data_IF_792550305713
#
_entry.id   IF_792550305713
#
_cell.length_a   1.000
_cell.length_b   1.000
_cell.length_c   1.000
_cell.angle_alpha   90.00
_cell.angle_beta   90.00
_cell.angle_gamma   90.00
#
_symmetry.space_group_name_H-M   'P 1'
#
loop_
_entity.id
_entity.type
_entity.pdbx_description
1 polymer ?
#
# COMPACT_ATOMS: atom_id res chain seq x y z
N UNK A 1 2.21 -5.07 9.91
CA UNK A 1 2.67 -3.80 9.18
C UNK A 1 3.77 -3.62 9.29
N UNK A 2 4.06 -2.52 10.42
CA UNK A 2 5.32 -2.09 10.44
C UNK A 2 6.41 -3.39 10.80
N UNK A 3 6.41 -4.47 11.79
CA UNK A 3 7.04 -4.90 12.09
C UNK A 3 7.71 -5.70 10.33
N UNK A 4 6.23 -5.71 9.40
CA UNK A 4 6.56 -6.38 8.30
C UNK A 4 7.66 -5.64 6.96
N UNK A 5 7.49 -4.12 7.25
CA UNK A 5 8.16 -2.99 6.92
C UNK A 5 9.98 -3.12 7.08
N UNK A 6 9.78 -3.43 8.72
CA UNK A 6 11.35 -3.14 9.20
C UNK A 6 11.84 -4.81 8.85
N UNK A 7 10.97 -5.74 8.65
CA UNK A 7 11.81 -6.90 8.23
C UNK A 7 12.13 -7.09 6.82
N UNK A 8 11.29 -6.74 5.66
CA UNK A 8 11.75 -6.53 4.56
C UNK A 8 12.98 -5.44 3.89
N UNK A 9 12.76 -4.49 4.64
CA UNK A 9 14.25 -3.82 4.87
C UNK A 9 15.31 -4.48 4.79
N UNK A 10 15.28 -4.98 6.20
CA UNK A 10 17.01 -5.33 6.53
C UNK A 10 17.23 -6.70 5.89
N UNK A 11 15.73 -7.55 5.73
CA UNK A 11 16.79 -9.20 5.17
C UNK A 11 15.81 -9.73 4.45
N UNK A 12 14.53 -8.89 4.13
CA UNK A 12 13.86 -9.38 2.62
C UNK A 12 14.57 -8.71 1.10
N UNK A 13 13.48 -8.15 0.31
CA UNK A 13 13.86 -7.77 -0.72
C UNK A 13 14.91 -6.14 -0.51
N UNK A 14 14.52 -5.81 0.37
CA UNK A 14 15.97 -5.04 0.27
C UNK A 14 15.61 -3.23 -0.54
N UNK A 15 14.39 -2.97 -0.71
CA UNK A 15 13.80 -1.74 -1.72
C UNK A 15 13.58 -0.94 -1.29
N UNK A 16 13.31 0.15 -1.40
CA UNK A 16 12.35 1.06 -0.53
C UNK A 16 10.82 0.97 -1.19
N UNK A 17 10.57 -0.27 -0.88
CA UNK A 17 8.66 -0.51 -1.16
C UNK A 17 8.08 0.08 0.47
N UNK A 18 6.86 0.39 0.01
CA UNK A 18 5.92 0.71 0.81
C UNK A 18 5.20 -0.87 1.26
N UNK A 19 5.08 -0.90 2.50
CA UNK A 19 4.00 -2.16 3.19
C UNK A 19 2.87 -1.21 3.47
N UNK A 20 1.62 -2.16 3.33
CA UNK A 20 0.67 -1.76 3.35
C UNK A 20 -0.66 -3.34 3.78
N UNK A 21 -1.56 -3.04 4.04
CA UNK A 21 -2.76 -3.74 3.73
C UNK A 21 -2.76 -4.11 2.62
N UNK A 22 -3.27 -5.73 2.00
CA UNK A 22 -3.67 -6.03 1.34
C UNK A 22 -4.97 -5.59 -0.02
N UNK A 23 -5.33 -4.72 -0.54
CA UNK A 23 -6.91 -4.14 -0.64
C UNK A 23 -7.50 -5.54 -1.63
N UNK A 24 -6.74 -6.43 -2.47
CA UNK A 24 -7.15 -7.80 -2.69
C UNK A 24 -7.80 -8.46 -1.92
N UNK A 25 -7.37 -8.84 -0.53
CA UNK A 25 -7.26 -9.68 0.33
C UNK A 25 -8.97 -8.97 0.96
N UNK A 26 -8.83 -7.68 0.79
CA UNK A 26 -10.48 -7.27 1.27
C UNK A 26 -11.71 -7.82 0.45
N UNK A 27 -11.19 -7.90 -0.78
CA UNK A 27 -12.60 -8.33 -2.18
C UNK A 27 -12.64 -10.11 -1.60
N UNK A 28 -11.56 -11.20 -1.21
CA UNK A 28 -11.91 -11.98 -0.99
C UNK A 28 -12.80 -12.10 0.49
N UNK A 29 -12.11 -10.87 1.10
CA UNK A 29 -13.30 -10.90 2.88
C UNK A 29 -14.60 -10.46 2.64
N UNK A 30 -14.41 -9.51 1.88
CA UNK A 30 -16.17 -9.29 1.59
C UNK A 30 -17.04 -9.97 0.32
N UNK A 31 -16.21 -11.01 -0.05
CA UNK A 31 -17.22 -11.86 -0.64
C UNK A 31 -16.85 -13.12 0.07
N UNK A 32 -17.03 -13.76 1.25
CA UNK A 32 -16.66 -15.33 1.97
C UNK A 32 -17.03 -14.69 3.54
N UNK A 33 -17.58 -13.33 3.80
CA UNK A 33 -17.95 -12.83 5.41
C UNK A 33 -19.11 -13.69 5.41
N UNK A 34 -20.01 -14.42 4.71
CA UNK A 34 -20.93 -15.24 5.17
C UNK A 34 -20.53 -16.62 5.99
N UNK A 35 -19.08 -17.16 5.63
CA UNK A 35 -18.61 -18.05 5.91
C UNK A 35 -18.04 -18.35 7.70
N UNK A 36 -18.16 -17.04 7.95
CA UNK A 36 -17.40 -16.57 9.40
C UNK A 36 -16.36 -16.00 9.31
N UNK A 37 -15.72 -15.38 10.39
CA UNK A 37 -14.77 -14.61 10.27
C UNK A 37 -13.12 -15.99 10.61
N UNK A 38 -13.55 -16.94 11.69
CA UNK A 38 -12.72 -18.17 11.29
C UNK A 38 -12.38 -18.23 10.21
N UNK A 39 -13.58 -18.80 9.09
CA UNK A 39 -13.11 -19.43 7.62
C UNK A 39 -12.43 -18.17 7.00
N UNK A 40 -12.83 -17.09 6.63
CA UNK A 40 -11.79 -15.91 6.43
C UNK A 40 -10.13 -15.75 6.83
N UNK A 41 -10.11 -15.64 7.98
CA UNK A 41 -8.66 -15.83 8.55
C UNK A 41 -8.18 -16.96 8.52
N UNK A 42 -8.50 -17.90 8.53
CA UNK A 42 -7.75 -19.21 7.83
C UNK A 42 -7.53 -19.15 6.49
N UNK A 43 -7.99 -18.95 5.38
CA UNK A 43 -8.22 -18.57 4.24
C UNK A 43 -6.86 -17.24 3.96
N UNK A 44 -6.75 -16.68 5.07
CA UNK A 44 -5.52 -15.44 5.14
C UNK A 44 -4.06 -16.30 4.96
N UNK A 45 -4.00 -17.10 5.99
CA UNK A 45 -3.03 -18.29 6.69
C UNK A 45 -2.99 -19.17 5.36
N UNK A 46 -3.73 -20.26 5.11
CA UNK A 46 -3.56 -20.99 3.92
C UNK A 46 -2.81 -20.08 2.52
N UNK A 47 -3.44 -19.08 2.52
CA UNK A 47 -2.68 -18.68 1.44
C UNK A 47 -1.49 -17.90 1.20
N UNK A 48 -1.11 -17.29 2.73
CA UNK A 48 0.33 -16.66 2.92
C UNK A 48 1.09 -17.78 3.54
N UNK A 49 1.08 -19.35 3.48
CA UNK A 49 1.55 -20.56 3.69
C UNK A 49 1.70 -20.57 1.86
N UNK A 50 1.00 -21.17 1.05
CA UNK A 50 1.15 -21.32 -0.46
C UNK A 50 1.90 -20.47 -0.63
N UNK A 51 2.22 -19.08 -0.62
CA UNK A 51 2.72 -17.97 -1.16
C UNK A 51 4.24 -18.23 -0.55
N UNK A 52 4.83 -18.60 0.41
CA UNK A 52 5.56 -19.00 1.17
C UNK A 52 6.55 -20.03 0.83
N UNK A 53 5.97 -20.98 0.26
CA UNK A 53 5.94 -22.39 -0.38
C UNK A 53 6.13 -22.20 -1.73
N UNK A 54 5.42 -21.33 -2.27
CA UNK A 54 5.71 -20.96 -3.48
C UNK A 54 7.45 -19.95 -3.62
N UNK A 55 7.24 -18.95 -2.71
CA UNK A 55 8.51 -18.61 -2.73
C UNK A 55 9.84 -19.42 -2.77
N UNK A 56 9.69 -20.27 -2.30
CA UNK A 56 11.39 -21.01 -1.58
C UNK A 56 11.10 -22.28 -2.60
N UNK A 57 9.97 -22.45 -3.45
CA UNK A 57 10.31 -23.89 -4.40
C UNK A 57 11.11 -23.71 -5.90
N UNK A 58 11.60 -22.30 -5.76
CA UNK A 58 12.46 -21.66 -6.93
C UNK A 58 11.25 -21.81 -8.38
N UNK A 59 9.87 -21.30 -8.12
CA UNK A 59 9.36 -21.28 -8.92
C UNK A 59 8.88 -20.09 -9.54
N UNK A 60 9.35 -19.24 -8.70
CA UNK A 60 9.38 -18.19 -8.44
C UNK A 60 10.55 -17.19 -9.54
N UNK A 61 11.79 -18.24 -10.15
CA UNK A 61 12.67 -17.54 -10.86
C UNK A 61 12.20 -18.06 -12.19
N UNK A 62 11.37 -18.97 -12.68
CA UNK A 62 10.71 -18.56 -13.93
C UNK A 62 9.72 -18.13 -13.99
N UNK A 63 8.86 -17.65 -13.21
CA UNK A 63 7.79 -16.47 -13.07
C UNK A 63 8.66 -15.07 -13.47
N UNK A 64 9.96 -14.62 -12.84
CA UNK A 64 10.50 -13.43 -12.75
C UNK A 64 10.86 -13.51 -14.66
N UNK A 65 11.31 -14.64 -14.98
CA UNK A 65 11.53 -14.24 -16.75
C UNK A 65 10.37 -13.67 -17.45
N UNK A 66 9.10 -13.48 -16.96
CA UNK A 66 8.63 -12.92 -17.31
C UNK A 66 8.29 -11.20 -17.68
N UNK A 67 8.60 -11.18 -16.40
CA UNK A 67 8.81 -9.04 -15.91
C UNK A 67 10.00 -8.51 -16.65
N UNK A 68 9.74 -8.61 -17.96
CA UNK A 68 10.95 -7.94 -18.66
C UNK A 68 10.45 -6.15 -18.43
N UNK A 69 11.59 -5.80 -18.22
CA UNK A 69 11.29 -3.91 -18.32
C UNK A 69 9.92 -3.15 -18.79
N UNK A 70 9.73 -3.84 -20.59
CA UNK A 70 8.40 -3.45 -20.97
C UNK A 70 7.46 -3.76 -20.43
N UNK A 71 7.18 -5.10 -19.58
CA UNK A 71 6.18 -5.98 -18.86
C UNK A 71 6.40 -5.19 -18.08
N UNK A 72 6.77 -4.70 -16.87
CA UNK A 72 6.96 -4.10 -15.97
C UNK A 72 6.60 -2.32 -16.21
N UNK A 73 6.82 -1.78 -17.37
CA UNK A 73 6.36 -0.40 -17.22
C UNK A 73 5.33 -0.62 -17.91
N UNK A 74 4.46 -1.35 -18.61
CA UNK A 74 2.67 -1.41 -18.44
C UNK A 74 2.22 -2.05 -17.16
N UNK A 75 2.62 -2.54 -16.42
CA UNK A 75 2.18 -2.69 -15.41
C UNK A 75 2.03 -1.69 -14.44
N UNK A 76 3.38 -1.06 -14.43
CA UNK A 76 2.84 0.67 -13.33
C UNK A 76 2.34 1.18 -14.18
N UNK A 77 1.56 1.43 -15.72
CA UNK A 77 1.02 2.07 -16.13
C UNK A 77 -0.35 1.51 -15.65
N UNK A 78 -0.49 0.13 -16.11
CA UNK A 78 -1.53 -0.03 -15.42
C UNK A 78 -2.22 -0.11 -13.72
N UNK A 79 -1.57 -0.33 -13.18
CA UNK A 79 -1.95 0.12 -11.83
C UNK A 79 -2.23 1.15 -11.63
N UNK A 80 -1.36 2.28 -12.44
CA UNK A 80 -2.13 4.07 -11.99
C UNK A 80 -3.65 4.00 -12.50
N UNK A 81 -3.94 3.17 -13.66
CA UNK A 81 -5.13 3.44 -13.91
C UNK A 81 -5.86 2.65 -13.00
N UNK A 82 -5.74 1.44 -12.55
CA UNK A 82 -6.62 0.91 -11.02
C UNK A 82 -7.21 1.48 -10.31
N UNK A 83 -5.80 2.61 -9.22
CA UNK A 83 -6.53 3.08 -8.57
C UNK A 83 -7.81 4.08 -9.03
N UNK A 84 -7.74 4.85 -10.02
CA UNK A 84 -8.47 5.83 -10.73
C UNK A 84 -9.57 5.57 -9.96
N UNK A 85 -11.20 4.40 -9.63
CA UNK A 85 -12.22 4.45 -9.14
C UNK A 85 -12.24 4.65 -7.50
N UNK A 86 -11.21 4.60 -7.23
CA UNK A 86 -10.54 5.12 -5.37
C UNK A 86 -10.36 6.32 -5.36
N UNK A 87 -9.78 6.75 -6.03
CA UNK A 87 -9.14 7.95 -6.12
C UNK A 87 -10.87 9.10 -6.43
N UNK A 88 -11.61 8.80 -7.69
CA UNK A 88 -12.54 9.41 -8.28
C UNK A 88 -13.63 9.37 -7.14
N UNK A 89 -14.00 8.22 -6.04
CA UNK A 89 -15.11 8.09 -4.88
C UNK A 89 -14.34 8.92 -3.89
N UNK A 90 -12.87 9.00 -3.73
CA UNK A 90 -12.37 9.89 -2.33
C UNK A 90 -12.52 11.04 -2.96
N UNK A 91 -12.94 11.81 -4.23
CA UNK A 91 -12.70 13.24 -4.35
C UNK A 91 -14.03 13.70 -4.60
N UNK A 92 -15.02 12.76 -5.38
CA UNK A 92 -16.63 12.80 -5.86
C UNK A 92 -17.79 12.33 -4.74
N UNK A 93 -16.64 11.89 -3.75
CA UNK A 93 -17.93 10.58 -2.40
C UNK A 93 -18.84 11.78 -2.13
N UNK A 94 -19.00 13.16 -1.49
CA UNK A 94 -19.70 13.89 -1.42
C UNK A 94 -20.50 14.38 -2.43
N UNK A 95 -21.55 14.32 -2.30
CA UNK A 95 -22.48 15.02 -3.34
C UNK A 95 -22.69 16.19 -3.16
N UNK A 96 -22.62 17.20 -2.08
CA UNK A 96 -23.22 18.19 -1.88
C UNK A 96 -21.74 19.40 -2.23
N UNK A 97 -20.41 19.15 -2.02
CA UNK A 97 -19.59 19.75 -2.62
C UNK A 97 -18.67 18.67 -3.49
N UNK A 98 -18.91 18.43 -4.44
CA UNK A 98 -18.34 17.61 -5.82
C UNK A 98 -17.59 18.70 -6.44
N UNK A 99 -18.06 19.58 -6.49
CA UNK A 99 -17.65 20.83 -7.69
C UNK A 99 -16.19 21.92 -7.22
N UNK A 100 -16.59 21.81 -5.57
CA UNK A 100 -15.45 22.24 -4.68
C UNK A 100 -14.41 21.62 -4.53
N UNK A 101 -14.94 20.29 -4.15
CA UNK A 101 -13.70 19.19 -4.26
C UNK A 101 -12.77 18.77 -5.50
N UNK A 102 -13.70 18.40 -6.94
CA UNK A 102 -12.69 18.58 -8.42
C UNK A 102 -12.27 19.99 -7.95
N UNK A 103 -12.45 20.99 -7.97
CA UNK A 103 -11.66 22.61 -8.02
C UNK A 103 -10.28 22.19 -7.01
N UNK A 104 -10.45 21.81 -5.88
CA UNK A 104 -10.00 21.95 -4.75
C UNK A 104 -9.20 20.87 -5.43
N UNK A 105 -8.89 19.86 -5.75
CA UNK A 105 -7.90 18.26 -5.68
C UNK A 105 -7.28 19.05 -6.95
N UNK A 106 -7.60 19.55 -8.42
CA UNK A 106 -6.80 20.17 -9.68
C UNK A 106 -5.81 21.18 -8.57
N UNK A 107 -6.19 22.34 -7.93
CA UNK A 107 -5.27 23.23 -7.55
C UNK A 107 -4.23 22.52 -6.76
N UNK A 108 -4.81 21.96 -5.46
CA UNK A 108 -3.69 20.57 -4.94
C UNK A 108 -2.78 20.02 -5.58
N UNK A 109 -3.66 19.31 -6.44
CA UNK A 109 -2.29 18.48 -7.99
C UNK A 109 -1.29 19.38 -8.36
N UNK A 110 -1.67 20.37 -8.51
CA UNK A 110 -1.21 22.03 -9.57
C UNK A 110 0.11 22.30 -8.50
N UNK A 111 -0.22 22.44 -7.35
CA UNK A 111 0.25 23.46 -6.42
C UNK A 111 1.75 22.11 -6.09
N UNK A 112 1.25 20.60 -6.09
CA UNK A 112 2.47 19.37 -5.03
C UNK A 112 3.48 19.39 -7.03
N UNK A 113 3.05 19.62 -8.02
CA UNK A 113 3.48 19.48 -9.51
C UNK A 113 4.82 20.72 -9.27
N UNK A 114 3.93 21.59 -8.88
CA UNK A 114 4.88 23.53 -9.08
C UNK A 114 5.98 22.97 -7.89
N UNK A 115 5.44 22.79 -6.76
CA UNK A 115 6.12 22.38 -5.34
C UNK A 115 7.45 21.39 -5.68
N UNK A 116 7.21 20.39 -6.30
CA UNK A 116 8.28 19.34 -6.47
C UNK A 116 8.95 20.13 -7.00
N UNK A 117 8.78 20.49 -8.50
CA UNK A 117 9.45 21.49 -9.24
C UNK A 117 10.38 22.31 -8.49
N UNK A 118 9.40 23.02 -7.79
CA UNK A 118 10.61 24.33 -7.23
C UNK A 118 11.36 24.19 -6.33
N UNK A 119 11.02 22.98 -5.54
CA UNK A 119 11.69 22.90 -4.41
C UNK A 119 13.04 21.84 -4.01
N UNK A 120 13.62 22.30 -3.30
CA UNK A 120 15.02 21.18 -3.37
C UNK A 120 15.34 20.48 -2.39
N UNK A 121 16.24 19.98 -2.15
CA UNK A 121 16.70 18.74 -1.12
C UNK A 121 15.39 18.23 -0.19
N UNK A 122 15.47 18.40 1.21
CA UNK A 122 14.53 18.30 2.50
C UNK A 122 13.45 18.44 1.40
N UNK A 123 13.10 19.60 1.25
CA UNK A 123 12.02 20.89 0.76
C UNK A 123 11.15 19.59 0.02
N UNK A 124 11.85 19.16 -1.34
CA UNK A 124 11.08 18.51 -2.52
C UNK A 124 10.89 17.11 -1.95
N UNK A 125 11.13 16.71 -1.08
CA UNK A 125 11.41 14.76 -0.66
C UNK A 125 9.95 15.05 0.61
N UNK A 126 9.53 16.30 0.91
CA UNK A 126 8.27 16.31 1.98
C UNK A 126 7.43 17.31 1.61
N UNK A 127 7.69 17.35 -0.03
CA UNK A 127 6.68 17.61 -0.25
C UNK A 127 4.84 17.44 -0.07
N UNK A 128 4.88 16.08 -0.56
CA UNK A 128 3.58 15.53 -0.16
C UNK A 128 3.54 15.90 1.47
N UNK A 129 3.71 15.41 2.32
CA UNK A 129 3.72 16.00 3.55
C UNK A 129 3.14 16.95 4.01
N UNK A 130 3.56 18.21 3.35
CA UNK A 130 3.43 19.42 2.87
C UNK A 130 1.58 19.54 2.33
N UNK A 131 1.72 18.93 1.34
CA UNK A 131 0.31 18.91 0.50
C UNK A 131 -0.81 18.17 1.86
N UNK A 132 -0.62 17.37 2.52
CA UNK A 132 -1.31 16.84 3.49
C UNK A 132 -1.66 17.67 4.40
N UNK A 133 -0.61 18.41 5.07
CA UNK A 133 -0.94 19.61 5.89
C UNK A 133 -1.58 20.55 5.74
N UNK A 134 -1.16 21.26 4.31
CA UNK A 134 -1.77 22.59 3.84
C UNK A 134 -2.89 22.14 2.68
N UNK A 135 -3.47 21.13 2.42
CA UNK A 135 -4.44 20.62 2.31
C UNK A 135 -5.86 20.36 2.67
N UNK A 136 -5.66 19.68 4.50
CA UNK A 136 -6.72 19.62 5.52
C UNK A 136 -6.05 21.09 6.13
N UNK A 137 -5.46 21.91 6.27
CA UNK A 137 -5.68 23.34 6.85
C UNK A 137 -6.64 23.93 5.91
N UNK A 138 -6.58 24.27 4.48
CA UNK A 138 -7.26 24.57 3.90
C UNK A 138 -8.62 23.99 3.87
N UNK A 139 -9.07 22.73 3.72
CA UNK A 139 -10.55 22.46 3.79
C UNK A 139 -10.88 22.54 4.59
N UNK A 140 -10.32 22.20 5.81
CA UNK A 140 -11.16 23.00 7.29
C UNK A 140 -11.35 24.38 7.75
N UNK A 141 -10.16 24.81 6.75
CA UNK A 141 -10.52 26.47 6.97
C UNK A 141 -11.92 26.89 5.96
N UNK A 142 -12.13 26.20 5.20
CA UNK A 142 -13.35 26.58 4.75
C UNK A 142 -14.79 25.96 4.82
N UNK A 143 -14.68 24.63 5.35
CA UNK A 143 -15.80 23.84 6.13
C UNK A 143 -15.93 23.38 7.13
N UNK A 144 -15.24 23.99 8.35
CA UNK A 144 -14.85 24.27 9.49
C UNK A 144 -14.12 23.01 10.01
N UNK A 145 -13.50 22.50 11.74
CA UNK A 145 -12.62 21.74 12.02
C UNK A 145 -13.77 20.86 12.05
N UNK A 146 -13.51 19.42 12.35
CA UNK A 146 -14.83 18.40 12.87
C UNK A 146 -13.94 18.07 13.99
N UNK A 147 -15.50 18.37 15.09
CA UNK A 147 -15.39 18.19 16.27
C UNK A 147 -14.64 16.88 16.25
N UNK A 148 -14.03 16.36 16.93
CA UNK A 148 -12.83 15.22 17.44
C UNK A 148 -13.55 14.75 18.13
N UNK A 149 -14.41 13.62 17.69
CA UNK A 149 -14.85 12.77 18.62
C UNK A 149 -14.12 12.01 18.80
N UNK A 150 -13.59 12.16 20.43
CA UNK A 150 -12.81 11.48 21.12
C UNK A 150 -13.69 10.01 21.40
N UNK A 151 -13.38 9.03 20.28
CA UNK A 151 -13.29 7.70 20.45
C UNK A 151 -12.56 7.35 21.59
N UNK A 152 -13.46 7.32 22.49
CA UNK A 152 -13.50 7.05 24.10
C UNK A 152 -12.12 6.10 24.36
N UNK A 153 -11.30 6.79 25.25
CA UNK A 153 -10.67 5.76 25.63
C UNK A 153 -10.60 4.50 25.81
N UNK A 154 -10.19 3.01 25.04
CA UNK A 154 -10.27 1.92 25.45
C UNK A 154 -11.16 1.36 24.16
N UNK A 155 -10.78 1.35 22.86
CA UNK A 155 -11.37 0.39 22.30
C UNK A 155 -10.31 -0.41 21.68
N UNK A 156 -9.43 -0.53 22.70
CA UNK A 156 -8.82 -2.32 21.83
C UNK A 156 -10.20 -2.93 22.63
N UNK A 157 -11.30 -4.09 21.85
CA UNK A 157 -12.25 -4.85 22.37
C UNK A 157 -11.16 -5.66 23.13
N UNK A 158 -11.89 -5.79 24.33
CA UNK A 158 -11.04 -6.95 25.08
C UNK A 158 -10.91 -8.70 24.46
N UNK A 159 -11.88 -8.51 23.90
CA UNK A 159 -11.45 -9.29 22.71
C UNK A 159 -10.78 -9.66 21.30
N UNK A 160 -9.95 -8.66 21.44
CA UNK A 160 -9.33 -8.44 19.91
C UNK A 160 -7.78 -8.73 20.33
N UNK A 161 -7.42 -9.50 21.89
CA UNK A 161 -6.69 -10.18 22.55
C UNK A 161 -6.29 -11.94 22.46
N UNK A 162 -7.70 -12.30 22.26
CA UNK A 162 -7.74 -13.88 21.91
C UNK A 162 -7.53 -14.75 20.60
N UNK A 163 -6.26 -15.24 21.14
CA UNK A 163 -5.31 -15.78 20.68
C UNK A 163 -6.14 -17.34 20.03
N UNK A 164 -7.34 -17.08 19.80
CA UNK A 164 -8.69 -17.88 19.86
C UNK A 164 -9.22 -18.40 19.06
N UNK A 165 -8.84 -18.16 17.54
CA UNK A 165 -9.62 -18.14 16.55
C UNK A 165 -9.84 -20.10 16.30
N UNK A 166 -10.95 -20.27 16.71
CA UNK A 166 -10.46 -21.65 15.92
C UNK A 166 -10.23 -21.86 14.40
N UNK A 167 -9.72 -22.58 13.65
CA UNK A 167 -9.33 -22.68 12.81
C UNK A 167 -10.70 -23.26 11.80
N UNK A 168 -11.04 -22.57 10.81
CA UNK A 168 -12.19 -22.93 9.77
C UNK A 168 -11.64 -23.60 8.70
N UNK A 169 -11.52 -24.54 7.93
CA UNK A 169 -11.26 -25.25 6.81
C UNK A 169 -12.40 -25.37 5.71
N UNK A 170 -13.33 -23.75 5.70
CA UNK A 170 -13.85 -24.26 4.62
C UNK A 170 -13.17 -23.69 3.15
N UNK A 171 -13.34 -25.09 2.17
CA UNK A 171 -12.79 -25.00 0.86
C UNK A 171 -13.29 -24.35 -0.45
N UNK A 172 -14.73 -23.61 0.06
CA UNK A 172 -15.05 -22.71 -0.82
C UNK A 172 -14.52 -20.81 -0.20
N UNK A 173 -14.24 -21.18 0.56
CA UNK A 173 -13.66 -19.73 1.17
C UNK A 173 -11.82 -19.54 0.74
N UNK A 174 -10.96 -20.92 1.41
CA UNK A 174 -9.78 -20.89 0.86
C UNK A 174 -9.31 -20.92 -0.70
N UNK A 175 -10.63 -21.06 -1.67
CA UNK A 175 -10.47 -21.16 -3.09
C UNK A 175 -10.28 -19.73 -3.27
N UNK A 176 -11.06 -19.34 -2.87
CA UNK A 176 -11.57 -17.59 -3.05
C UNK A 176 -10.31 -16.91 -2.59
N UNK A 177 -9.56 -17.52 -1.60
CA UNK A 177 -8.19 -16.51 -0.90
C UNK A 177 -7.41 -17.35 -1.68
N UNK A 178 -7.00 -18.83 -2.47
CA UNK A 178 -6.50 -18.50 -3.59
C UNK A 178 -6.18 -17.78 -4.37
N UNK A 179 -7.57 -17.53 -5.13
CA UNK A 179 -7.62 -16.58 -6.40
C UNK A 179 -6.97 -15.60 -5.86
N UNK A 180 -7.57 -14.80 -4.40
CA UNK A 180 -6.52 -13.63 -4.53
C UNK A 180 -5.28 -13.24 -4.40
N UNK A 181 -4.39 -14.23 -3.93
CA UNK A 181 -3.00 -14.55 -3.86
C UNK A 181 -2.63 -15.02 -5.12
N UNK A 182 -2.95 -15.24 -5.99
CA UNK A 182 -2.81 -15.09 -7.30
C UNK A 182 -2.57 -13.95 -7.73
N UNK A 183 -3.87 -12.94 -7.45
CA UNK A 183 -3.57 -11.77 -8.05
C UNK A 183 -2.21 -10.69 -7.24
N UNK A 184 -2.46 -10.96 -5.57
CA UNK A 184 -1.58 -10.85 -4.85
C UNK A 184 -0.22 -10.73 -5.13
N UNK A 185 0.50 -12.32 -5.78
CA UNK A 185 1.47 -12.84 -6.12
C UNK A 185 2.20 -11.77 -7.19
N UNK A 186 0.91 -11.37 -8.43
CA UNK A 186 1.47 -10.74 -9.26
C UNK A 186 1.83 -9.22 -9.41
N UNK A 187 0.57 -8.77 -8.40
CA UNK A 187 1.41 -7.10 -7.66
C UNK A 187 2.54 -7.40 -6.95
N UNK A 188 2.78 -8.45 -5.57
CA UNK A 188 3.70 -8.44 -5.31
C UNK A 188 5.14 -8.51 -6.19
N UNK A 189 5.00 -9.38 -7.33
CA UNK A 189 6.63 -9.38 -8.53
C UNK A 189 6.57 -7.87 -9.04
N UNK A 190 5.61 -7.73 -9.13
CA UNK A 190 5.03 -6.52 -10.56
C UNK A 190 5.94 -5.13 -9.32
N UNK A 191 5.26 -4.98 -8.26
CA UNK A 191 6.04 -3.89 -7.52
C UNK A 191 7.47 -4.06 -7.36
N UNK A 192 8.52 -5.40 -6.63
CA UNK A 192 9.46 -5.48 -6.39
C UNK A 192 10.01 -5.31 -7.71
N UNK A 193 10.13 -5.83 -8.52
CA UNK A 193 10.71 -5.61 -10.01
C UNK A 193 10.32 -4.38 -10.53
N UNK A 194 9.41 -3.20 -10.43
CA UNK A 194 9.38 -1.93 -10.85
C UNK A 194 10.32 -1.48 -10.11
N UNK A 195 10.51 -1.29 -8.66
CA UNK A 195 11.78 -0.61 -8.08
C UNK A 195 13.21 -1.17 -8.61
N UNK A 196 12.80 -2.38 -8.49
CA UNK A 196 14.24 -3.16 -8.65
C UNK A 196 14.60 -2.39 -9.82
N UNK A 197 14.23 -2.36 -11.28
CA UNK A 197 14.41 -2.09 -12.40
C UNK A 197 14.95 -0.48 -12.66
N UNK A 198 13.45 -0.16 -11.65
CA UNK A 198 13.82 1.81 -11.71
C UNK A 198 15.14 2.25 -11.02
N UNK A 199 15.83 1.22 -9.80
CA UNK A 199 17.38 1.61 -9.27
C UNK A 199 17.77 0.78 -9.53
N UNK A 200 18.18 -0.24 -10.56
CA UNK A 200 19.29 -1.07 -11.09
C UNK A 200 19.55 -1.96 -9.91
N UNK A 201 18.68 -2.38 -9.11
CA UNK A 201 19.20 -2.60 -8.36
C UNK A 201 19.84 -4.73 -8.80
N UNK A 202 20.79 -4.69 -8.13
CA UNK A 202 21.68 -5.88 -8.27
C UNK A 202 21.09 -7.40 -7.83
N UNK A 203 20.82 -8.77 -8.32
CA UNK A 203 20.78 -10.22 -7.25
C UNK A 203 18.96 -10.09 -7.60
N UNK A 204 18.16 -9.25 -8.29
CA UNK A 204 16.63 -9.52 -8.40
C UNK A 204 16.18 -10.52 -7.95
N UNK A 205 16.55 -11.89 -8.53
CA UNK A 205 15.95 -13.17 -8.23
C UNK A 205 15.91 -13.47 -6.85
N UNK A 206 17.41 -13.32 -5.84
CA UNK A 206 17.41 -13.41 -4.19
C UNK A 206 16.37 -12.57 -3.50
N UNK A 207 16.44 -11.25 -4.31
CA UNK A 207 15.77 -10.19 -3.52
C UNK A 207 13.83 -10.37 -3.46
N UNK A 208 13.62 -10.92 -4.82
CA UNK A 208 11.97 -11.49 -5.05
C UNK A 208 11.92 -12.77 -4.22
N UNK A 209 13.01 -13.47 -4.44
CA UNK A 209 12.49 -14.85 -3.62
C UNK A 209 12.41 -14.39 -2.04
N UNK A 210 13.15 -13.76 -1.26
CA UNK A 210 13.18 -13.40 0.10
C UNK A 210 12.22 -12.22 0.30
N UNK A 211 11.49 -11.25 -0.66
CA UNK A 211 10.63 -10.07 -0.31
C UNK A 211 9.18 -11.08 -0.27
N UNK A 212 8.30 -12.00 -1.48
CA UNK A 212 8.17 -12.77 -1.40
C UNK A 212 7.65 -13.92 -0.43
N UNK A 213 9.07 -14.37 -0.19
CA UNK A 213 8.58 -15.06 1.17
C UNK A 213 8.38 -14.89 2.60
N UNK A 214 8.84 -12.93 2.65
CA UNK A 214 8.31 -12.60 4.21
C UNK A 214 7.33 -12.17 4.04
N UNK A 215 6.66 -11.67 2.66
CA UNK A 215 5.58 -11.21 2.57
C UNK A 215 4.41 -12.91 3.26
N UNK A 216 4.86 -13.81 2.47
CA UNK A 216 4.20 -14.73 2.50
C UNK A 216 3.87 -15.82 3.81
N UNK A 217 5.11 -15.39 4.66
CA UNK A 217 5.35 -15.89 6.10
C UNK A 217 4.39 -14.48 7.16
N UNK A 218 4.36 -13.18 6.56
CA UNK A 218 4.19 -12.11 7.65
C UNK A 218 2.18 -12.47 6.89
N UNK A 219 1.64 -12.70 6.13
CA UNK A 219 0.22 -12.96 5.51
C UNK A 219 -0.09 -14.36 6.64
N UNK A 220 0.94 -15.56 6.58
CA UNK A 220 0.57 -16.54 7.84
C UNK A 220 0.09 -16.03 9.20
N UNK A 221 1.28 -15.06 9.63
CA UNK A 221 0.83 -14.40 10.94
C UNK A 221 -0.03 -13.91 10.66
N UNK A 222 -0.81 -13.02 10.31
CA UNK A 222 -1.56 -12.05 10.09
C UNK A 222 -3.29 -13.51 10.35
N UNK A 223 -2.92 -13.83 9.38
CA UNK A 223 -4.31 -14.80 9.44
C UNK A 223 -4.17 -15.48 10.60
N UNK A 224 -3.11 -15.79 11.49
CA UNK A 224 -3.16 -16.75 12.89
C UNK A 224 -3.33 -15.12 13.58
N UNK A 225 -3.40 -13.90 13.73
CA UNK A 225 -3.66 -12.89 14.29
C UNK A 225 -4.80 -12.05 13.84
N UNK A 226 -5.64 -12.65 12.84
CA UNK A 226 -6.91 -12.38 12.69
C UNK A 226 -7.24 -10.81 11.87
N UNK A 227 -5.82 -10.68 11.62
CA UNK A 227 -5.77 -9.29 10.94
C UNK A 227 -5.30 -9.25 9.45
N UNK A 228 -5.66 -8.62 8.54
CA UNK A 228 -5.54 -8.34 6.91
C UNK A 228 -3.65 -8.76 6.63
N UNK A 229 -3.48 -9.61 5.69
CA UNK A 229 -2.16 -9.80 5.35
C UNK A 229 -1.59 -8.29 5.06
N UNK A 230 0.04 -8.29 4.76
CA UNK A 230 0.57 -7.43 3.76
C UNK A 230 0.94 -7.87 2.43
N UNK A 231 1.10 -6.59 2.01
CA UNK A 231 1.47 -6.40 0.16
C UNK A 231 2.34 -5.31 0.56
N UNK A 232 3.76 -5.29 -0.34
CA UNK A 232 4.28 -3.95 -1.29
C UNK A 232 3.27 -3.39 -1.74
N UNK A 233 3.02 -2.34 -1.84
CA UNK A 233 2.75 -1.42 -2.46
C UNK A 233 3.25 -1.07 -3.81
N UNK A 234 2.57 -1.29 -4.64
CA UNK A 234 2.74 -0.95 -6.18
C UNK A 234 2.49 0.44 -6.51
N UNK A 235 2.40 1.70 -5.27
CA UNK A 235 2.60 2.92 -5.99
C UNK A 235 3.78 3.23 -4.80
N UNK A 236 4.95 2.39 -5.16
CA UNK A 236 6.19 3.23 -4.05
C UNK A 236 6.79 3.48 -5.31
N UNK A 237 6.86 2.93 -6.16
CA UNK A 237 8.11 3.86 -7.61
C UNK A 237 7.25 5.44 -7.97
N UNK A 238 5.89 5.81 -7.75
CA UNK A 238 5.36 7.25 -7.86
C UNK A 238 5.81 7.65 -6.72
N UNK A 239 5.86 7.14 -5.25
CA UNK A 239 6.22 7.95 -3.91
C UNK A 239 7.58 8.51 -4.25
N UNK A 240 8.29 7.16 -4.82
CA UNK A 240 10.34 7.64 -5.05
C UNK A 240 10.04 8.29 -6.11
N UNK A 241 9.26 8.22 -7.01
CA UNK A 241 9.31 9.60 -8.00
C UNK A 241 8.89 11.04 -7.90
N UNK A 242 7.94 11.12 -6.97
CA UNK A 242 7.46 11.98 -6.49
C UNK A 242 8.76 12.95 -5.15
N UNK A 243 8.97 12.11 -4.52
CA UNK A 243 9.86 12.61 -3.15
C UNK A 243 11.13 12.84 -3.31
N UNK A 244 11.30 11.91 -4.80
CA UNK A 244 13.51 11.81 -5.59
C UNK A 244 13.91 11.18 -4.39
N UNK A 245 13.23 10.80 -3.41
CA UNK A 245 13.87 9.69 -2.16
C UNK A 245 14.05 8.17 -2.21
N UNK A 246 14.87 7.55 -2.66
CA UNK A 246 15.17 5.96 -3.35
C UNK A 246 15.40 5.38 -1.71
N UNK A 247 16.01 5.85 -0.72
CA UNK A 247 16.99 5.07 0.54
C UNK A 247 15.46 4.20 1.15
N UNK A 248 16.01 3.24 1.02
CA UNK A 248 15.26 2.30 1.79
C UNK A 248 15.17 2.43 3.82
N UNK A 249 16.43 3.04 3.75
CA UNK A 249 16.14 3.09 5.38
C UNK A 249 15.21 4.21 5.97
N UNK A 250 14.48 4.78 4.68
CA UNK A 250 13.92 5.98 5.16
C UNK A 250 12.22 5.00 6.02
N UNK A 251 12.20 3.73 5.24
CA UNK A 251 11.70 3.27 6.07
C UNK A 251 11.17 2.39 7.29
N UNK A 252 12.33 2.29 8.16
CA UNK A 252 12.62 2.17 8.88
C UNK A 252 11.77 2.54 10.30
N UNK A 253 12.11 4.36 10.54
CA UNK A 253 11.36 5.05 10.84
C UNK A 253 10.05 4.82 11.12
N UNK A 254 9.23 4.98 9.74
CA UNK A 254 8.10 4.61 9.03
C UNK A 254 7.36 3.49 9.77
N UNK A 255 8.68 2.77 9.79
CA UNK A 255 7.72 1.41 10.22
C UNK A 255 7.92 1.00 11.55
N UNK A 256 8.94 1.54 12.49
CA UNK A 256 8.56 2.20 13.97
C UNK A 256 7.94 2.94 14.55
N UNK A 257 7.62 4.16 13.26
CA UNK A 257 6.13 4.89 13.49
C UNK A 257 4.86 4.56 13.67
N UNK A 258 4.43 3.08 12.87
CA UNK A 258 3.67 2.19 12.49
C UNK A 258 2.92 1.85 13.96
N UNK A 259 4.68 0.89 13.98
CA UNK A 259 4.47 0.39 15.83
C UNK A 259 3.84 0.99 16.72
N UNK A 260 4.92 2.47 16.56
CA UNK A 260 3.98 3.31 17.78
C UNK A 260 2.68 3.65 18.12
N UNK A 261 1.87 3.87 16.32
CA UNK A 261 0.87 3.90 16.26
C UNK A 261 -0.16 3.55 16.82
N UNK A 262 0.26 1.72 16.58
CA UNK A 262 -0.44 1.24 17.69
C UNK A 262 -1.06 0.98 18.82
N UNK A 263 0.15 2.01 19.44
CA UNK A 263 -0.28 2.03 20.81
C UNK A 263 -0.95 3.40 21.43
N UNK A 264 -1.17 4.32 20.58
CA UNK A 264 -1.39 5.30 20.42
C UNK A 264 -3.01 5.61 19.88
N UNK A 265 -4.45 5.00 20.20
CA UNK A 265 -5.41 5.15 19.42
C UNK A 265 -5.59 6.54 18.84
N UNK A 266 -5.45 7.34 19.68
CA UNK A 266 -5.63 9.10 19.34
C UNK A 266 -5.09 9.26 18.37
N UNK A 267 -4.21 8.75 18.27
CA UNK A 267 -3.44 9.79 16.72
C UNK A 267 -3.92 8.70 15.96
N UNK A 268 -4.32 7.43 15.40
CA UNK A 268 -4.80 6.73 14.75
C UNK A 268 -6.04 7.45 15.00
N UNK A 269 -6.37 8.12 15.38
CA UNK A 269 -8.04 8.71 15.46
C UNK A 269 -7.82 10.34 14.55
N UNK A 270 -6.99 10.69 14.55
CA UNK A 270 -6.43 11.91 14.17
C UNK A 270 -5.89 11.77 12.39
N UNK A 271 -5.27 10.68 12.35
CA UNK A 271 -5.27 10.50 10.67
C UNK A 271 -6.21 9.69 9.78
N UNK A 272 -7.50 9.69 10.72
CA UNK A 272 -8.82 9.05 9.91
C UNK A 272 -9.66 10.30 9.72
N UNK A 273 -9.32 11.26 10.37
CA UNK A 273 -9.85 12.62 10.16
C UNK A 273 -9.36 13.28 9.16
N UNK A 274 -8.46 13.18 8.45
CA UNK A 274 -8.02 13.59 7.07
C UNK A 274 -9.19 13.37 6.32
N UNK A 275 -9.34 14.49 5.14
CA UNK A 275 -10.62 14.06 4.35
C UNK A 275 -9.87 13.76 3.20
N UNK A 276 -11.31 13.05 2.94
CA UNK A 276 -11.34 12.26 1.64
C UNK A 276 -10.80 13.05 0.58
N UNK A 277 -10.77 14.05 0.11
CA UNK A 277 -10.45 14.72 -0.81
C UNK A 277 -8.99 14.95 -0.99
N UNK A 278 -8.58 15.14 0.16
CA UNK A 278 -6.76 15.33 0.39
C UNK A 278 -6.18 14.49 0.14
N UNK A 279 -6.46 13.08 0.85
CA UNK A 279 -6.03 12.39 0.27
C UNK A 279 -5.99 11.29 -1.41
N UNK A 280 -7.46 11.75 -1.71
CA UNK A 280 -7.63 11.87 -3.37
C UNK A 280 -7.17 12.49 -4.28
N UNK A 281 -6.57 13.41 -3.96
CA UNK A 281 -5.72 15.17 -4.37
C UNK A 281 -4.36 14.38 -4.29
N UNK A 282 -3.93 13.80 -3.33
CA UNK A 282 -2.53 13.09 -3.15
C UNK A 282 -2.15 11.63 -3.62
N UNK A 283 -3.25 10.57 -3.67
CA UNK A 283 -3.05 9.71 -4.71
C UNK A 283 -3.51 10.06 -6.03
N UNK A 284 -3.86 10.81 -6.50
CA UNK A 284 -4.00 11.12 -7.87
C UNK A 284 -2.31 11.90 -8.30
N UNK A 285 -1.65 12.73 -7.28
CA UNK A 285 -0.05 13.72 -7.97
C UNK A 285 0.50 12.29 -7.98
N UNK A 286 0.52 10.89 -6.68
CA UNK A 286 1.22 9.90 -7.25
C UNK A 286 0.94 9.42 -8.33
N UNK A 287 0.11 8.78 -7.95
CA UNK A 287 -0.23 7.86 -9.77
C UNK A 287 0.49 8.76 -10.98
N UNK A 288 -0.01 9.99 -10.82
CA UNK A 288 0.66 11.04 -11.87
C UNK A 288 2.29 10.93 -12.49
N UNK A 289 3.08 11.10 -11.55
CA UNK A 289 4.08 10.64 -11.23
C UNK A 289 4.78 9.06 -11.38
N UNK A 290 3.71 8.42 -11.01
CA UNK A 290 4.09 6.89 -11.37
C UNK A 290 3.97 6.76 -13.01
N UNK A 291 3.02 7.49 -13.36
CA UNK A 291 2.80 6.81 -14.48
C UNK A 291 3.95 7.70 -15.78
N UNK A 292 4.13 8.98 -15.06
CA UNK A 292 5.32 9.82 -15.71
C UNK A 292 6.75 9.21 -15.51
N UNK A 293 6.80 7.86 -14.60
CA UNK A 293 8.35 7.18 -14.36
C UNK A 293 8.57 6.13 -15.18
N UNK A 294 7.14 5.66 -15.34
CA UNK A 294 6.52 4.51 -16.17
C UNK A 294 6.77 5.03 -17.88
N UNK A 295 6.53 6.03 -17.74
CA UNK A 295 6.54 6.21 -19.83
C UNK A 295 7.87 6.64 -20.00
N UNK A 296 8.96 7.12 -18.95
CA UNK A 296 9.65 7.75 -19.39
C UNK A 296 11.21 6.53 -18.93
N UNK A 297 10.51 5.13 -18.88
CA UNK A 297 11.05 4.08 -18.95
C UNK A 297 11.31 3.46 -19.98
N UNK A 298 10.09 3.58 -20.60
CA UNK A 298 9.62 2.83 -22.27
C UNK A 298 10.48 3.69 -23.26
N UNK A 299 10.60 5.17 -22.66
CA UNK A 299 11.68 6.22 -23.65
C UNK A 299 12.81 5.50 -23.62
N UNK A 300 13.62 5.76 -22.77
CA UNK A 300 15.04 5.01 -22.46
C UNK A 300 15.19 3.80 -22.97
N UNK A 301 14.48 3.02 -23.33
CA UNK A 301 14.79 1.46 -23.57
C UNK A 301 14.39 1.48 -25.52
N UNK A 302 14.60 2.80 -26.10
CA UNK A 302 15.24 3.27 -27.65
C UNK A 302 16.68 3.13 -27.50
#
# INVERSE_FOLDING_TARGET
MGIAMIVQVLWGHRLPLIIGPASVLLIGILSTVSSGIPAVYTGIMVGGLVLTVLAYSGLLGKLQFVFTPRIVTVILILIAFTLTPVILKLVLGDAVHTLFNLFFTLVMVLALVIGNKLLRGIWKSTTVLWGIVGGVLVYYGVFGFPTLVSTGAGIIPEQAIVFNFPLNFEAGTILAFLFCYIALIVNELGSIQAVGHMLQADQMDQRTTRGVGIVGVTNVLSGLFGVIGPVDYSMSPGVISATGCASRYTLLPAGAGLILCAFFPSVVGMLVTIPGVVMGAILLYLMATQLAAGLQMLVREK
#
